data_IF_499345994788
#
_entry.id   IF_499345994788
#
_cell.length_a   1.000
_cell.length_b   1.000
_cell.length_c   1.000
_cell.angle_alpha   90.00
_cell.angle_beta   90.00
_cell.angle_gamma   90.00
#
_symmetry.space_group_name_H-M   'P 1'
#
loop_
_entity.id
_entity.type
_entity.pdbx_description
1 polymer ?
#
# COMPACT_ATOMS: atom_id res chain seq x y z
N UNK A 1 3.45 6.23 30.00
CA UNK A 1 2.38 5.75 29.23
C UNK A 1 1.79 4.61 29.77
N UNK A 2 0.75 4.45 29.75
CA UNK A 2 -0.20 4.21 29.81
C UNK A 2 -0.39 2.72 28.88
N UNK A 3 -0.32 1.29 28.85
CA UNK A 3 -0.69 0.41 27.88
C UNK A 3 -2.07 0.35 28.57
N UNK A 4 -2.84 0.71 27.26
CA UNK A 4 -4.33 0.23 27.82
C UNK A 4 -4.54 -1.43 27.48
N UNK A 5 -4.94 -1.89 28.33
CA UNK A 5 -5.16 -3.37 27.84
C UNK A 5 -6.52 -3.02 27.59
N UNK A 6 -7.13 -2.50 26.21
CA UNK A 6 -8.27 -3.20 25.18
C UNK A 6 -8.73 -4.63 25.50
N UNK A 7 -10.19 -4.81 26.11
CA UNK A 7 -10.22 -6.15 25.65
C UNK A 7 -10.46 -6.65 24.47
N UNK A 8 -10.54 -7.79 24.25
CA UNK A 8 -11.06 -9.13 22.77
C UNK A 8 -12.60 -8.43 22.41
N UNK A 9 -13.10 -7.99 23.33
CA UNK A 9 -14.67 -7.57 22.73
C UNK A 9 -14.48 -6.25 21.51
N UNK A 10 -13.34 -5.71 21.49
CA UNK A 10 -13.40 -4.57 21.06
C UNK A 10 -13.64 -4.85 19.34
N UNK A 11 -12.97 -5.96 19.22
CA UNK A 11 -12.88 -6.25 17.49
C UNK A 11 -14.25 -6.66 16.35
N UNK A 12 -14.93 -7.49 17.16
CA UNK A 12 -16.75 -7.70 17.43
C UNK A 12 -17.75 -6.50 17.03
N UNK A 13 -17.11 -5.28 17.31
CA UNK A 13 -17.66 -4.15 17.25
C UNK A 13 -17.49 -3.10 15.51
N UNK A 14 -16.14 -3.57 14.98
CA UNK A 14 -15.88 -3.33 13.60
C UNK A 14 -16.77 -3.89 12.80
N UNK A 15 -17.34 -5.13 13.18
CA UNK A 15 -18.18 -5.76 12.24
C UNK A 15 -17.19 -7.01 11.77
N UNK A 16 -17.36 -7.30 10.39
CA UNK A 16 -16.88 -8.73 9.98
C UNK A 16 -15.87 -8.31 9.50
N UNK A 17 -14.51 -9.78 9.75
CA UNK A 17 -13.17 -9.70 9.22
C UNK A 17 -13.35 -9.64 7.69
N UNK A 18 -12.69 -9.60 6.92
CA UNK A 18 -12.84 -8.82 5.85
C UNK A 18 -11.16 -9.68 4.87
N UNK A 19 -10.08 -9.64 5.79
CA UNK A 19 -8.69 -10.19 5.27
C UNK A 19 -7.85 -9.92 6.46
N UNK A 20 -7.42 -10.77 6.97
CA UNK A 20 -5.90 -10.74 7.51
C UNK A 20 -5.15 -11.07 6.60
N UNK A 21 -3.96 -10.49 6.89
CA UNK A 21 -2.66 -10.39 6.53
C UNK A 21 -1.79 -10.46 7.79
N UNK A 22 -0.82 -11.45 7.57
CA UNK A 22 0.11 -11.61 8.28
C UNK A 22 1.59 -11.92 7.60
N UNK A 23 2.08 -10.78 8.05
CA UNK A 23 3.41 -10.81 7.47
C UNK A 23 4.56 -11.95 8.15
N UNK A 24 4.43 -12.69 7.59
CA UNK A 24 5.59 -13.74 8.39
C UNK A 24 7.06 -13.23 7.80
N UNK A 25 7.51 -11.97 8.55
CA UNK A 25 8.82 -12.15 8.01
C UNK A 25 9.93 -13.02 8.51
N UNK A 26 9.92 -14.08 9.70
CA UNK A 26 10.18 -14.82 10.39
C UNK A 26 11.11 -16.02 9.37
N UNK A 27 10.48 -16.63 8.42
CA UNK A 27 10.75 -17.68 7.73
C UNK A 27 12.05 -17.05 6.54
N UNK A 28 11.71 -16.25 6.33
CA UNK A 28 12.84 -15.52 5.20
C UNK A 28 14.13 -14.76 6.08
N UNK A 29 13.50 -14.27 7.30
CA UNK A 29 14.57 -13.56 7.83
C UNK A 29 15.67 -14.55 8.60
N UNK A 30 15.07 -15.79 8.92
CA UNK A 30 15.74 -16.91 9.52
C UNK A 30 16.56 -17.50 8.52
N UNK A 31 16.23 -17.89 7.22
CA UNK A 31 16.83 -18.02 6.10
C UNK A 31 18.21 -16.69 5.77
N UNK A 32 18.18 -15.54 5.78
CA UNK A 32 18.68 -14.44 5.61
C UNK A 32 20.15 -15.23 6.79
N UNK A 33 19.64 -15.21 8.13
CA UNK A 33 20.11 -15.52 8.91
C UNK A 33 21.52 -17.31 8.95
N UNK A 34 20.66 -17.69 8.06
CA UNK A 34 21.47 -18.83 7.95
C UNK A 34 22.32 -18.80 6.45
N UNK A 35 21.90 -17.89 5.61
CA UNK A 35 22.57 -17.82 4.33
C UNK A 35 23.62 -17.12 4.65
N UNK A 36 23.49 -15.97 5.57
CA UNK A 36 24.86 -15.05 6.03
C UNK A 36 26.10 -15.94 6.48
N UNK A 37 26.15 -16.82 7.31
CA UNK A 37 27.38 -16.91 7.52
C UNK A 37 27.50 -18.52 6.68
N UNK A 38 27.07 -18.76 5.83
CA UNK A 38 27.36 -19.84 5.06
C UNK A 38 27.99 -19.17 3.40
N UNK A 39 28.22 -17.84 3.54
CA UNK A 39 28.28 -17.12 2.47
C UNK A 39 29.90 -16.45 3.05
N UNK A 40 29.74 -16.23 3.96
CA UNK A 40 31.00 -16.05 4.88
C UNK A 40 32.34 -17.58 4.90
N UNK A 41 31.44 -18.21 5.40
CA UNK A 41 32.32 -19.92 5.25
C UNK A 41 32.93 -19.83 3.69
N UNK A 42 31.51 -19.55 2.65
CA UNK A 42 32.53 -20.00 0.83
C UNK A 42 33.18 -19.38 0.50
N UNK A 43 33.29 -18.02 0.67
CA UNK A 43 34.28 -16.78 0.84
C UNK A 43 35.16 -17.16 1.24
N UNK A 44 35.55 -17.65 2.31
CA UNK A 44 36.40 -18.34 3.24
C UNK A 44 37.15 -19.53 2.38
N UNK A 45 36.85 -20.56 2.04
CA UNK A 45 36.98 -22.07 1.72
C UNK A 45 37.24 -21.49 0.02
N UNK A 46 36.85 -20.75 -0.96
CA UNK A 46 37.10 -20.36 -1.87
C UNK A 46 38.12 -19.29 -1.75
N UNK A 47 38.47 -18.83 -0.97
CA UNK A 47 39.99 -17.89 -0.61
C UNK A 47 41.24 -18.64 -0.03
N UNK A 48 40.98 -19.85 0.55
CA UNK A 48 41.76 -21.23 1.28
C UNK A 48 42.29 -21.89 -0.05
N UNK A 49 41.34 -21.80 -1.49
CA UNK A 49 41.50 -22.77 -2.30
C UNK A 49 42.53 -22.02 -3.12
N UNK A 50 41.78 -20.97 -3.52
CA UNK A 50 42.90 -19.95 -4.69
C UNK A 50 44.39 -19.88 -4.13
N UNK A 51 44.55 -19.45 -2.50
CA UNK A 51 45.49 -19.03 -2.18
C UNK A 51 46.87 -20.03 -2.28
N UNK A 52 45.85 -21.43 -1.57
CA UNK A 52 46.46 -22.61 -1.52
C UNK A 52 47.36 -22.93 -3.16
N UNK A 53 46.64 -22.98 -3.94
CA UNK A 53 46.96 -23.42 -5.77
C UNK A 53 48.20 -22.68 -6.23
N UNK A 54 47.83 -21.05 -6.01
CA UNK A 54 48.78 -20.19 -6.75
C UNK A 54 49.55 -19.48 -6.39
N UNK A 55 49.68 -18.77 -4.97
CA UNK A 55 50.31 -17.60 -4.15
C UNK A 55 49.91 -16.76 -4.83
N UNK A 56 48.80 -16.89 -5.46
CA UNK A 56 47.87 -15.88 -5.76
C UNK A 56 47.43 -14.72 -4.43
N UNK A 57 47.70 -13.54 -4.57
CA UNK A 57 47.40 -12.46 -3.27
C UNK A 57 46.21 -11.65 -3.45
N UNK A 58 45.56 -12.09 -4.06
CA UNK A 58 43.63 -11.86 -4.45
C UNK A 58 43.03 -11.77 -3.44
N UNK A 59 42.43 -10.51 -2.35
CA UNK A 59 41.22 -11.36 -1.32
C UNK A 59 39.79 -11.38 -1.90
N UNK A 60 39.62 -11.12 -3.32
CA UNK A 60 38.63 -11.01 -3.78
C UNK A 60 37.63 -11.90 -3.65
N UNK A 61 37.80 -13.05 -3.63
CA UNK A 61 36.96 -14.17 -2.78
C UNK A 61 36.12 -14.12 -1.34
N UNK A 62 37.04 -13.53 -0.17
CA UNK A 62 36.96 -13.45 0.92
C UNK A 62 35.90 -12.07 1.28
N UNK A 63 36.73 -11.15 0.36
CA UNK A 63 36.09 -9.79 0.42
C UNK A 63 34.69 -9.78 0.62
N UNK A 64 34.45 -11.16 -1.08
CA UNK A 64 33.14 -10.94 -1.81
C UNK A 64 32.10 -11.97 -1.01
N UNK A 65 32.45 -13.09 0.15
CA UNK A 65 31.53 -13.90 0.76
C UNK A 65 31.33 -13.10 2.08
N UNK A 66 32.27 -11.81 2.65
CA UNK A 66 32.02 -11.70 3.63
C UNK A 66 31.12 -10.63 3.34
N UNK A 67 31.35 -9.61 2.36
CA UNK A 67 30.31 -8.61 2.23
C UNK A 67 28.86 -9.26 2.08
N UNK A 68 28.54 -9.95 1.11
CA UNK A 68 27.35 -10.73 1.17
C UNK A 68 26.82 -11.38 2.61
N UNK A 69 27.59 -11.54 3.03
CA UNK A 69 27.15 -12.56 4.25
C UNK A 69 26.71 -11.27 5.28
N UNK A 70 27.48 -10.36 5.88
CA UNK A 70 27.36 -9.19 6.37
C UNK A 70 25.81 -8.68 5.85
N UNK A 71 25.75 -8.42 4.67
CA UNK A 71 24.56 -8.24 4.18
C UNK A 71 23.24 -8.98 4.59
N UNK A 72 23.18 -10.52 4.14
CA UNK A 72 22.41 -11.09 4.05
C UNK A 72 22.07 -11.31 5.86
N UNK A 73 23.03 -11.02 7.08
CA UNK A 73 22.81 -10.90 8.42
C UNK A 73 22.16 -9.60 8.80
N UNK A 74 22.76 -8.29 8.15
CA UNK A 74 21.90 -7.40 9.06
C UNK A 74 20.60 -7.42 8.28
N UNK A 75 19.84 -7.96 6.79
CA UNK A 75 18.99 -7.93 6.90
C UNK A 75 18.20 -8.69 6.98
N UNK A 76 18.56 -10.41 7.78
CA UNK A 76 17.98 -10.65 8.48
C UNK A 76 17.32 -10.45 9.73
N UNK A 77 18.29 -9.60 10.55
CA UNK A 77 18.08 -9.21 11.51
C UNK A 77 17.35 -7.83 11.32
N UNK A 78 17.26 -7.06 10.61
CA UNK A 78 16.18 -6.12 9.71
C UNK A 78 14.84 -6.67 10.04
N UNK A 79 14.72 -7.58 9.42
CA UNK A 79 13.65 -8.36 9.63
C UNK A 79 12.83 -9.08 10.66
N UNK A 80 14.04 -9.79 11.21
CA UNK A 80 13.18 -9.84 12.58
C UNK A 80 12.99 -8.99 13.73
N UNK A 81 13.88 -7.44 13.17
CA UNK A 81 13.32 -6.32 14.31
C UNK A 81 12.12 -5.78 13.85
N UNK A 82 11.54 -5.93 12.98
CA UNK A 82 10.31 -5.37 11.83
C UNK A 82 9.74 -6.43 12.85
N UNK A 83 9.78 -7.62 13.32
CA UNK A 83 8.37 -8.37 14.22
C UNK A 83 7.28 -9.13 12.64
N UNK A 84 6.44 -9.84 13.52
CA UNK A 84 5.35 -10.47 13.38
C UNK A 84 4.55 -9.16 13.22
N UNK A 85 4.45 -8.79 12.12
CA UNK A 85 2.66 -7.78 11.60
C UNK A 85 1.63 -8.39 11.26
N UNK A 86 0.78 -8.47 11.82
CA UNK A 86 -1.00 -9.04 11.43
C UNK A 86 -1.26 -7.82 11.24
N UNK A 87 -2.53 -7.74 10.45
CA UNK A 87 -3.07 -6.38 10.00
C UNK A 87 -4.50 -7.39 9.46
N UNK A 88 -5.66 -6.76 10.24
CA UNK A 88 -6.90 -7.16 10.35
C UNK A 88 -7.30 -6.15 9.94
N UNK A 89 -8.33 -6.25 8.57
CA UNK A 89 -9.23 -5.47 7.94
C UNK A 89 -10.56 -5.86 8.07
N UNK A 90 -11.45 -4.76 8.45
CA UNK A 90 -13.23 -5.31 9.38
C UNK A 90 -13.59 -4.10 8.30
N UNK A 91 -14.89 -4.26 8.38
CA UNK A 91 -16.22 -3.58 7.98
C UNK A 91 -16.02 -1.84 8.06
N UNK A 92 -15.51 -1.62 9.22
CA UNK A 92 -15.47 -0.41 10.24
C UNK A 92 -13.84 0.53 10.64
N UNK A 93 -12.97 -0.57 10.38
CA UNK A 93 -11.83 -0.21 10.64
C UNK A 93 -10.58 -1.01 10.48
N UNK A 94 -9.52 -0.93 10.80
CA UNK A 94 -8.36 -1.37 10.79
C UNK A 94 -7.38 -2.12 11.93
N UNK A 95 -7.17 -2.97 12.66
CA UNK A 95 -6.60 -3.73 13.54
C UNK A 95 -5.19 -3.95 12.66
N UNK A 96 -3.94 -3.09 13.48
CA UNK A 96 -2.29 -3.71 13.73
C UNK A 96 -1.83 -4.06 14.82
N UNK A 97 -1.58 -5.48 14.11
CA UNK A 97 -0.98 -6.21 15.97
C UNK A 97 0.44 -6.44 15.22
N UNK A 98 1.65 -5.43 16.02
CA UNK A 98 2.82 -5.55 16.16
C UNK A 98 3.56 -5.76 17.68
N UNK A 99 4.86 -5.86 17.47
CA UNK A 99 5.37 -6.49 18.52
C UNK A 99 5.66 -5.26 19.52
N UNK A 100 5.13 -4.15 19.53
CA UNK A 100 4.89 -2.75 20.47
C UNK A 100 3.65 -2.58 21.12
N UNK A 101 2.23 -3.41 19.85
CA UNK A 101 1.25 -3.39 20.66
C UNK A 101 0.21 -3.82 19.92
N UNK A 102 -1.11 -3.75 20.05
CA UNK A 102 -2.10 -3.43 19.01
C UNK A 102 -2.64 -2.04 18.42
N UNK A 103 -2.96 -1.74 18.05
CA UNK A 103 -3.68 -0.55 17.34
C UNK A 103 -5.13 -0.72 16.51
N UNK A 104 -5.92 -0.08 16.97
CA UNK A 104 -7.03 -0.03 16.31
C UNK A 104 -7.31 1.18 15.66
N UNK A 105 -7.52 1.83 14.36
CA UNK A 105 -7.99 2.19 13.78
C UNK A 105 -9.13 2.38 13.06
N UNK A 106 -10.40 2.59 13.61
CA UNK A 106 -11.68 3.53 13.32
C UNK A 106 -11.73 4.05 12.04
N UNK A 107 -12.44 3.82 11.03
CA UNK A 107 -12.09 4.40 9.39
C UNK A 107 -12.64 5.89 9.74
N UNK A 108 -13.34 6.16 10.61
CA UNK A 108 -14.22 7.40 10.90
C UNK A 108 -13.34 8.25 11.50
N UNK A 109 -12.49 7.80 12.48
CA UNK A 109 -11.56 9.02 13.17
C UNK A 109 -10.48 9.22 11.99
N UNK A 110 -10.34 8.65 11.22
CA UNK A 110 -9.32 9.35 10.08
C UNK A 110 -9.56 10.53 8.86
N UNK A 111 -8.39 11.49 9.31
CA UNK A 111 -9.04 13.01 8.54
C UNK A 111 -8.47 12.45 7.25
N UNK A 112 -7.35 11.76 6.67
CA UNK A 112 -7.52 11.26 5.50
C UNK A 112 -7.20 9.87 5.44
N UNK A 113 -7.82 8.89 4.49
CA UNK A 113 -7.12 7.95 3.93
C UNK A 113 -6.76 7.84 2.48
N UNK A 114 -5.50 7.32 2.40
CA UNK A 114 -4.99 7.06 0.92
C UNK A 114 -5.13 5.78 0.40
N UNK A 115 -5.74 5.08 -0.74
CA UNK A 115 -5.80 3.50 -0.91
C UNK A 115 -5.01 3.73 -2.65
N UNK A 116 -4.40 2.83 -2.40
CA UNK A 116 -3.68 2.54 -3.57
C UNK A 116 -3.89 0.98 -3.73
N UNK A 117 -3.95 0.22 -5.47
CA UNK A 117 -4.29 -1.52 -5.56
C UNK A 117 -2.75 -1.70 -6.77
N UNK A 118 -2.19 -2.46 -6.70
CA UNK A 118 -1.44 -3.03 -7.86
C UNK A 118 -1.91 -4.02 -7.92
N UNK A 119 -2.54 -4.52 -9.64
CA UNK A 119 -2.45 -6.05 -10.00
C UNK A 119 -1.35 -6.43 -10.88
N UNK A 120 -1.10 -7.58 -10.02
CA UNK A 120 0.42 -7.87 -10.84
C UNK A 120 0.42 -8.17 -12.10
N UNK A 121 1.42 -8.26 -13.18
CA UNK A 121 1.10 -7.91 -14.50
C UNK A 121 0.33 -9.20 -14.98
N UNK A 122 0.19 -10.28 -13.95
CA UNK A 122 -0.14 -11.69 -14.78
C UNK A 122 -1.79 -11.77 -13.97
N UNK A 123 -2.75 -10.70 -12.91
CA UNK A 123 -3.19 -10.94 -12.50
C UNK A 123 -3.22 -12.10 -11.19
N UNK A 124 -2.31 -12.24 -10.63
CA UNK A 124 -1.88 -13.45 -9.38
C UNK A 124 -1.71 -13.12 -8.40
N UNK A 125 -1.83 -11.57 -8.21
CA UNK A 125 -1.38 -10.91 -7.21
C UNK A 125 -2.30 -9.55 -6.81
N UNK A 126 -2.84 -9.21 -6.06
CA UNK A 126 -3.57 -8.04 -5.31
C UNK A 126 -3.19 -7.24 -4.48
N UNK A 127 -2.21 -6.29 -4.61
CA UNK A 127 -1.91 -5.80 -2.94
C UNK A 127 -2.45 -4.39 -3.08
N UNK A 128 -2.79 -3.98 -1.83
CA UNK A 128 -3.55 -2.86 -1.04
C UNK A 128 -2.31 -2.12 -0.34
N UNK A 129 -2.41 -1.20 -0.96
CA UNK A 129 -2.03 -0.24 0.20
C UNK A 129 -3.18 1.02 0.70
N UNK A 130 -2.82 0.77 2.12
CA UNK A 130 -3.49 1.80 2.78
C UNK A 130 -2.63 2.60 4.16
N UNK A 131 -3.00 3.89 3.34
CA UNK A 131 -2.36 5.13 4.33
C UNK A 131 -3.26 6.19 5.42
N UNK A 132 -3.42 5.89 6.36
CA UNK A 132 -4.20 6.63 7.14
C UNK A 132 -3.47 8.14 8.20
N UNK A 133 -4.28 8.86 7.81
CA UNK A 133 -3.50 10.02 8.54
C UNK A 133 -4.53 10.42 9.66
N UNK A 134 -4.36 10.65 11.09
CA UNK A 134 -5.78 10.99 12.21
C UNK A 134 -5.80 12.30 11.71
N UNK A 135 -6.44 12.95 12.06
CA UNK A 135 -7.00 14.25 12.56
C UNK A 135 -5.91 14.80 13.30
N UNK A 136 -5.06 16.40 13.17
CA UNK A 136 -4.47 16.63 14.00
C UNK A 136 -5.64 17.06 15.54
N UNK A 137 -6.28 16.37 16.02
CA UNK A 137 -6.56 16.79 17.26
C UNK A 137 -5.35 15.78 18.41
N UNK A 138 -4.91 16.65 18.66
CA UNK A 138 -4.07 16.34 20.36
C UNK A 138 -2.74 15.60 20.10
N UNK A 139 -2.42 14.31 19.05
CA UNK A 139 -1.42 13.52 19.47
C UNK A 139 -0.62 13.26 18.25
N UNK A 140 0.67 13.28 18.10
CA UNK A 140 1.88 12.97 17.02
C UNK A 140 1.68 11.29 17.04
N UNK A 141 0.86 11.08 17.01
CA UNK A 141 0.63 9.30 16.36
C UNK A 141 1.42 9.19 15.22
N UNK A 142 2.04 8.44 14.74
CA UNK A 142 2.78 7.68 13.86
C UNK A 142 1.84 7.42 12.60
N UNK A 143 2.33 8.08 11.61
CA UNK A 143 1.53 7.80 10.57
C UNK A 143 1.39 6.25 10.22
N UNK A 144 0.29 5.79 9.65
CA UNK A 144 0.19 4.58 9.83
C UNK A 144 0.56 4.34 8.09
N UNK A 145 2.02 4.01 7.66
CA UNK A 145 2.05 4.53 6.63
C UNK A 145 2.23 3.15 5.04
N UNK A 146 1.43 2.00 5.98
CA UNK A 146 1.73 1.05 4.43
C UNK A 146 1.24 -0.49 5.52
N UNK A 147 -0.21 -0.87 5.00
CA UNK A 147 -0.70 -2.04 5.31
C UNK A 147 -0.83 -2.21 3.67
N UNK A 148 -0.09 -3.53 3.26
CA UNK A 148 0.03 -4.52 1.86
C UNK A 148 -0.25 -5.76 2.31
N UNK A 149 -1.66 -6.34 1.71
CA UNK A 149 -1.75 -7.69 1.89
C UNK A 149 -1.63 -7.79 0.30
N UNK A 150 -1.49 -9.23 0.28
CA UNK A 150 -1.34 -9.85 -0.99
C UNK A 150 -2.18 -11.38 -1.31
N UNK A 151 -3.13 -11.10 -2.19
CA UNK A 151 -3.81 -12.01 -2.84
C UNK A 151 -3.76 -13.03 -3.38
N UNK A 152 -3.47 -14.07 -2.98
CA UNK A 152 -2.90 -15.06 -4.44
C UNK A 152 -3.96 -16.08 -5.23
N UNK A 153 -3.66 -16.53 -5.79
CA UNK A 153 -5.39 -17.81 -6.44
C UNK A 153 -4.21 -19.07 -5.58
N UNK A 154 -5.30 -19.57 -4.42
CA UNK A 154 -4.76 -21.16 -4.66
C UNK A 154 -4.97 -21.20 -2.96
N UNK A 155 -4.70 -19.78 -2.44
CA UNK A 155 -4.80 -19.34 -0.74
C UNK A 155 -6.25 -19.83 -0.35
N UNK A 156 -6.85 -20.66 0.39
CA UNK A 156 -7.85 -21.05 0.41
C UNK A 156 -9.12 -19.69 0.15
N UNK A 157 -9.86 -20.08 -0.88
CA UNK A 157 -10.90 -19.54 -1.15
C UNK A 157 -11.86 -19.19 -0.60
N UNK A 158 -12.22 -17.69 0.08
CA UNK A 158 -12.38 -16.89 -1.35
C UNK A 158 -11.69 -15.58 -1.28
N UNK A 159 -10.43 -15.50 -1.83
CA UNK A 159 -9.94 -13.76 -1.27
C UNK A 159 -10.01 -12.93 -2.69
N UNK A 160 -10.16 -13.19 -3.59
CA UNK A 160 -10.42 -12.41 -4.39
C UNK A 160 -11.78 -11.68 -4.34
N UNK A 161 -13.18 -12.23 -4.28
CA UNK A 161 -14.03 -11.72 -3.99
C UNK A 161 -14.20 -10.54 -2.81
N UNK A 162 -13.40 -11.06 -1.62
CA UNK A 162 -13.07 -10.47 -0.51
C UNK A 162 -11.85 -9.02 -0.61
N UNK A 163 -11.16 -9.14 -2.27
CA UNK A 163 -10.61 -8.10 -2.59
C UNK A 163 -11.43 -6.82 -3.46
N UNK A 164 -12.48 -8.04 -3.85
CA UNK A 164 -13.28 -6.69 -4.71
C UNK A 164 -14.47 -6.10 -3.43
N UNK A 165 -14.79 -6.69 -2.64
CA UNK A 165 -15.53 -5.88 -1.33
C UNK A 165 -14.45 -5.10 -0.51
N UNK A 166 -13.61 -5.21 0.08
CA UNK A 166 -12.67 -4.64 0.60
C UNK A 166 -12.03 -3.25 -0.33
N UNK A 167 -12.23 -3.50 -1.91
CA UNK A 167 -11.96 -2.21 -3.05
C UNK A 167 -13.33 -1.55 -2.54
N UNK A 168 -14.62 -2.16 -2.30
CA UNK A 168 -15.52 -1.73 -2.06
C UNK A 168 -16.30 -0.58 -0.93
N UNK A 169 -15.75 -1.62 -0.22
CA UNK A 169 -15.95 -1.14 1.68
C UNK A 169 -14.59 0.15 1.98
N UNK A 170 -13.95 0.16 1.31
CA UNK A 170 -12.96 1.15 1.64
C UNK A 170 -12.72 2.24 0.41
N UNK A 171 -13.26 2.27 -0.70
CA UNK A 171 -12.87 3.09 -1.75
C UNK A 171 -14.11 4.25 -1.18
N UNK A 172 -15.42 3.59 -1.36
CA UNK A 172 -16.36 4.58 -1.09
C UNK A 172 -16.94 5.24 -0.19
N UNK A 173 -16.03 5.07 0.92
CA UNK A 173 -16.39 6.28 2.01
C UNK A 173 -14.95 7.27 1.82
N UNK A 174 -14.05 6.57 1.22
CA UNK A 174 -12.85 7.83 0.57
C UNK A 174 -13.91 8.95 -0.33
N UNK A 175 -14.09 8.69 -1.06
CA UNK A 175 -15.01 9.24 -2.21
C UNK A 175 -15.96 9.54 -1.76
N UNK A 176 -16.74 9.21 -0.70
CA UNK A 176 -17.54 9.89 -0.25
C UNK A 176 -17.40 11.10 0.46
N UNK A 177 -16.38 10.97 1.93
CA UNK A 177 -15.52 12.50 2.09
C UNK A 177 -15.15 13.28 0.83
N UNK A 178 -14.18 12.75 -0.17
CA UNK A 178 -13.79 13.76 -1.39
C UNK A 178 -14.85 14.39 -1.42
N UNK A 179 -15.85 13.21 -2.41
CA UNK A 179 -17.06 14.12 -2.53
C UNK A 179 -17.65 15.33 -2.12
N UNK A 180 -17.70 15.07 -0.57
CA UNK A 180 -18.32 16.00 0.83
C UNK A 180 -17.63 17.32 0.56
N UNK A 181 -16.36 17.42 0.69
CA UNK A 181 -15.08 18.44 0.75
C UNK A 181 -15.08 19.14 -0.84
N UNK A 182 -14.98 18.77 -1.66
CA UNK A 182 -15.14 19.21 -3.39
C UNK A 182 -16.64 20.15 -3.23
N UNK A 183 -18.05 19.21 -2.45
CA UNK A 183 -18.96 19.87 -2.75
C UNK A 183 -19.29 21.02 -1.92
N UNK A 184 -18.68 21.24 -0.57
CA UNK A 184 -18.16 22.46 -0.21
C UNK A 184 -17.22 23.26 -0.18
N UNK A 185 -16.69 23.30 -1.27
CA UNK A 185 -15.93 24.45 -2.18
C UNK A 185 -14.58 23.71 -1.95
N UNK A 186 -13.89 22.91 -1.04
CA UNK A 186 -12.60 22.31 -1.39
C UNK A 186 -11.97 22.05 -2.25
N UNK A 187 -10.76 22.14 -2.73
CA UNK A 187 -10.08 21.51 -4.06
C UNK A 187 -9.12 20.49 -2.98
N UNK A 188 -9.58 19.21 -3.37
CA UNK A 188 -9.12 17.80 -3.21
C UNK A 188 -7.85 17.37 -4.23
N UNK A 189 -6.80 17.57 -3.68
CA UNK A 189 -5.39 16.85 -4.95
C UNK A 189 -5.21 15.40 -5.06
N UNK A 190 -6.44 14.93 -6.07
CA UNK A 190 -6.30 13.73 -6.66
C UNK A 190 -5.58 12.81 -6.99
N UNK A 191 -4.33 13.57 -8.03
CA UNK A 191 -2.99 12.79 -8.31
C UNK A 191 -2.37 14.12 -7.99
N UNK A 192 -0.81 13.52 -8.24
CA UNK A 192 0.14 14.59 -8.61
C UNK A 192 -0.13 15.57 -9.66
N UNK A 193 -0.29 15.18 -10.45
CA UNK A 193 -0.96 16.13 -11.62
C UNK A 193 -2.41 16.61 -11.64
N UNK A 194 -3.18 16.29 -10.81
CA UNK A 194 -5.03 17.02 -11.07
C UNK A 194 -5.61 16.62 -9.57
N UNK A 195 -6.15 18.03 -9.63
CA UNK A 195 -7.11 18.70 -8.29
C UNK A 195 -8.33 18.59 -8.92
N UNK A 196 -9.25 17.74 -8.30
CA UNK A 196 -10.87 18.30 -8.01
C UNK A 196 -10.97 19.05 -7.05
N UNK A 197 -11.89 20.15 -8.39
CA UNK A 197 -12.45 21.33 -8.18
C UNK A 197 -14.32 21.60 -7.40
N UNK A 198 -14.77 22.22 -7.11
CA UNK A 198 -15.88 22.38 -7.33
C UNK A 198 -16.90 22.60 -8.50
N UNK A 199 -15.71 23.23 -9.45
CA UNK A 199 -16.25 23.34 -11.16
C UNK A 199 -16.05 22.15 -11.80
N UNK A 200 -14.89 21.62 -11.19
CA UNK A 200 -14.19 20.24 -12.34
C UNK A 200 -12.92 19.71 -12.09
N UNK A 201 -12.55 19.17 -12.85
CA UNK A 201 -11.15 18.74 -12.93
C UNK A 201 -10.12 19.60 -13.21
N UNK A 202 -9.18 19.86 -12.22
CA UNK A 202 -7.94 20.98 -12.75
C UNK A 202 -6.82 20.24 -12.82
N UNK A 203 -6.13 20.58 -14.38
CA UNK A 203 -4.91 19.54 -14.03
C UNK A 203 -3.70 20.35 -13.83
N UNK A 204 -2.79 20.33 -12.86
CA UNK A 204 -1.69 21.00 -11.92
C UNK A 204 -0.25 21.51 -13.20
N UNK A 205 -0.02 20.93 -14.39
CA UNK A 205 1.17 21.06 -14.78
C UNK A 205 0.41 22.56 -16.06
N UNK A 206 -1.00 22.60 -16.47
CA UNK A 206 -1.13 23.05 -17.53
C UNK A 206 -1.83 24.35 -17.08
N UNK A 207 -2.83 24.22 -15.53
CA UNK A 207 -3.86 25.47 -15.30
C UNK A 207 -5.51 24.89 -15.50
N UNK A 208 -5.25 24.14 -16.72
CA UNK A 208 -6.48 24.01 -17.48
C UNK A 208 -7.24 23.42 -16.54
N UNK A 209 -8.68 23.44 -16.58
CA UNK A 209 -9.69 23.41 -15.91
C UNK A 209 -10.64 22.51 -16.67
N UNK A 210 -11.32 21.91 -16.98
CA UNK A 210 -12.99 20.70 -17.16
C UNK A 210 -13.54 20.41 -16.65
N UNK A 211 -14.52 21.11 -16.89
CA UNK A 211 -15.56 21.08 -16.28
C UNK A 211 -16.46 20.02 -15.85
N UNK A 212 -17.16 19.40 -14.95
CA UNK A 212 -17.98 18.41 -14.68
C UNK A 212 -18.68 17.60 -15.33
N UNK A 213 -19.52 18.58 -16.36
CA UNK A 213 -20.61 18.71 -17.77
C UNK A 213 -20.03 18.03 -18.75
N UNK A 214 -18.30 18.31 -18.58
CA UNK A 214 -17.84 18.19 -19.88
C UNK A 214 -17.18 16.68 -20.39
N UNK A 215 -16.88 16.13 -18.81
CA UNK A 215 -16.67 14.53 -18.27
C UNK A 215 -17.60 13.58 -19.27
N UNK A 216 -16.61 12.87 -19.87
CA UNK A 216 -17.36 11.72 -21.19
C UNK A 216 -17.48 10.40 -20.33
N UNK A 217 -15.92 10.04 -19.39
CA UNK A 217 -15.59 9.03 -19.45
C UNK A 217 -14.61 9.40 -18.32
N UNK A 218 -14.65 8.50 -17.10
CA UNK A 218 -13.24 7.80 -16.11
C UNK A 218 -12.93 6.63 -15.95
N UNK A 219 -12.29 6.19 -16.73
CA UNK A 219 -12.04 4.07 -16.56
C UNK A 219 -11.04 4.05 -16.63
N UNK A 220 -10.63 3.44 -15.79
CA UNK A 220 -9.46 2.34 -16.00
C UNK A 220 -9.25 1.77 -17.39
N UNK A 221 -8.12 1.90 -18.19
CA UNK A 221 -7.24 1.01 -19.16
C UNK A 221 -7.06 0.33 -18.42
N UNK A 222 -7.45 -1.16 -18.79
CA UNK A 222 -6.98 -2.73 -18.18
C UNK A 222 -5.82 -2.56 -19.46
N UNK A 223 -5.29 -2.30 -19.90
CA UNK A 223 -4.20 -2.57 -21.26
C UNK A 223 -2.88 -1.83 -21.19
N UNK A 224 -3.34 -0.38 -20.30
CA UNK A 224 -1.87 0.51 -19.97
C UNK A 224 -1.94 0.47 -18.61
N UNK A 225 -2.91 0.08 -17.79
CA UNK A 225 -2.83 0.16 -16.52
C UNK A 225 -3.06 1.27 -16.00
N UNK A 226 -4.13 2.36 -16.76
CA UNK A 226 -3.98 3.86 -16.37
C UNK A 226 -5.32 4.09 -16.24
N UNK A 227 -5.61 5.67 -15.52
CA UNK A 227 -6.94 5.94 -15.58
C UNK A 227 -6.86 6.65 -16.67
N UNK A 228 -7.99 6.89 -17.61
CA UNK A 228 -8.00 7.77 -18.70
C UNK A 228 -9.74 8.27 -18.40
N UNK A 229 -9.06 9.51 -18.25
CA UNK A 229 -10.45 10.84 -18.05
C UNK A 229 -10.47 11.10 -19.69
N UNK A 230 -11.93 10.85 -20.33
CA UNK A 230 -12.83 11.22 -21.35
C UNK A 230 -12.83 12.85 -21.48
N UNK A 231 -13.17 13.90 -22.16
CA UNK A 231 -13.66 14.95 -21.97
C UNK A 231 -13.47 15.85 -23.46
N UNK A 232 -14.77 16.10 -23.58
CA UNK A 232 -14.89 16.99 -25.01
C UNK A 232 -14.55 16.24 -26.22
N UNK A 233 -14.74 14.54 -26.44
CA UNK A 233 -14.33 13.67 -27.60
C UNK A 233 -12.73 13.18 -27.48
N UNK A 234 -11.84 13.81 -26.47
CA UNK A 234 -10.27 13.80 -26.84
C UNK A 234 -10.28 13.08 -25.36
N UNK A 235 -9.27 11.91 -25.58
CA UNK A 235 -8.41 11.73 -23.97
C UNK A 235 -7.50 13.03 -23.86
N UNK A 236 -8.16 13.08 -22.04
CA UNK A 236 -7.47 14.45 -21.67
C UNK A 236 -5.64 13.84 -20.95
N UNK A 237 -6.23 12.72 -19.75
CA UNK A 237 -4.97 12.33 -19.37
C UNK A 237 -4.99 10.70 -19.06
N UNK A 238 -3.69 10.12 -18.77
CA UNK A 238 -3.08 9.07 -18.25
C UNK A 238 -2.69 9.17 -16.63
N UNK A 239 -3.55 8.32 -15.72
CA UNK A 239 -3.52 8.40 -14.70
C UNK A 239 -2.66 7.04 -13.68
N UNK A 240 -1.88 6.58 -13.24
CA UNK A 240 -0.99 5.29 -13.12
C UNK A 240 -2.10 5.10 -12.13
N UNK A 241 -2.45 3.46 -12.35
CA UNK A 241 -3.63 3.07 -11.02
C UNK A 241 -3.29 2.47 -10.13
N UNK A 242 -1.91 2.12 -9.57
CA UNK A 242 -0.97 2.23 -8.09
C UNK A 242 -0.54 3.92 -7.85
N UNK A 243 -1.65 5.05 -8.36
CA UNK A 243 -1.25 5.85 -7.74
C UNK A 243 -2.31 5.77 -6.50
N UNK A 244 -1.91 6.43 -5.34
CA UNK A 244 -2.84 6.73 -4.17
C UNK A 244 -3.99 7.83 -4.45
N UNK A 245 -5.14 7.02 -4.32
CA UNK A 245 -6.23 7.74 -4.09
C UNK A 245 -7.07 7.32 -5.95
N UNK A 246 -6.07 7.07 -6.60
CA UNK A 246 -6.88 6.80 -8.28
C UNK A 246 -7.92 6.19 -8.25
N UNK A 247 -8.58 5.29 -7.43
CA UNK A 247 -9.85 4.52 -7.48
C UNK A 247 -10.97 4.93 -7.05
N UNK A 248 -10.61 5.50 -5.36
CA UNK A 248 -12.04 6.59 -4.94
C UNK A 248 -12.10 7.86 -5.77
N UNK A 249 -10.87 8.07 -6.21
CA UNK A 249 -11.75 9.41 -6.99
C UNK A 249 -12.40 9.22 -8.97
N UNK A 250 -12.29 8.41 -9.24
CA UNK A 250 -13.09 7.70 -10.23
C UNK A 250 -14.83 7.12 -9.62
N UNK A 251 -15.04 7.16 -7.99
CA UNK A 251 -16.06 6.93 -7.95
C UNK A 251 -16.60 8.63 -7.27
N UNK A 252 -15.87 9.47 -7.14
CA UNK A 252 -15.99 10.75 -7.59
C UNK A 252 -16.38 11.55 -8.59
N UNK A 253 -15.76 11.29 -9.71
CA UNK A 253 -15.51 11.80 -11.17
C UNK A 253 -17.27 11.32 -11.13
N UNK A 254 -17.71 9.87 -10.82
CA UNK A 254 -18.85 9.16 -11.42
C UNK A 254 -20.16 10.09 -10.56
N UNK A 255 -19.78 10.42 -9.59
CA UNK A 255 -20.87 11.20 -8.58
C UNK A 255 -21.41 12.40 -9.06
N UNK A 256 -20.19 12.97 -9.64
CA UNK A 256 -20.14 14.66 -9.82
C UNK A 256 -20.80 14.44 -11.81
N UNK A 257 -20.84 13.62 -12.63
CA UNK A 257 -21.15 13.55 -13.64
C UNK A 257 -22.40 13.03 -13.36
N UNK A 258 -22.98 12.35 -12.82
CA UNK A 258 -24.59 11.79 -12.41
C UNK A 258 -25.78 12.95 -11.92
N UNK A 259 -24.63 14.22 -11.44
CA UNK A 259 -25.59 15.54 -10.43
C UNK A 259 -25.76 16.24 -11.86
N UNK A 260 -24.62 16.79 -12.68
CA UNK A 260 -24.69 17.38 -13.93
C UNK A 260 -25.03 17.17 -15.01
N UNK A 261 -25.23 15.93 -15.34
CA UNK A 261 -26.04 15.23 -16.83
C UNK A 261 -27.19 14.85 -16.21
#
# INVERSE_FOLDING_TARGET
MKTITQSEDTEHQFGRLLLHDRINAKKVAIWCLISGPVAILLGFTLYLAVYGEKGSSQPGPLIGGVIVGVLCLTAGAALLAKGNREIWFYERGVVFHSREGKQIVPYDTVASMQYCMAIDHNYRAMSFGLRMLKSPTDTVEPEISWATANVRPGDTAPNWENGAIIKELIQKPIAERIFQKVSDGAEVRWTPEMVLTPRGIRFVASGKEVPWASIESAELNSGSGKIEVMAEGKRMVNVVHHEWNAWPGLLVVAAFRQRVG
#
